data_IF_813368884664
#
_entry.id   IF_813368884664
#
_cell.length_a   1.000
_cell.length_b   1.000
_cell.length_c   1.000
_cell.angle_alpha   90.00
_cell.angle_beta   90.00
_cell.angle_gamma   90.00
#
_symmetry.space_group_name_H-M   'P 1'
#
loop_
_entity.id
_entity.type
_entity.pdbx_description
1 polymer ?
#
# COMPACT_ATOMS: atom_id res chain seq x y z
N UNK A 1 -22.99 1.09 3.41
CA UNK A 1 -22.53 1.45 2.05
C UNK A 1 -22.20 3.00 2.39
N UNK A 2 -22.94 4.10 2.80
CA UNK A 2 -22.04 5.28 3.09
C UNK A 2 -21.41 5.42 4.40
N UNK A 3 -21.65 4.71 5.29
CA UNK A 3 -20.31 4.91 6.52
C UNK A 3 -19.31 4.10 5.55
N UNK A 4 -18.90 3.30 4.99
CA UNK A 4 -17.92 2.74 4.60
C UNK A 4 -17.12 3.72 3.76
N UNK A 5 -17.83 4.49 3.19
CA UNK A 5 -16.94 5.28 1.90
C UNK A 5 -16.69 6.29 2.80
N UNK A 6 -17.06 6.68 3.95
CA UNK A 6 -16.89 7.62 4.71
C UNK A 6 -15.38 7.45 5.40
N UNK A 7 -15.64 6.41 5.84
CA UNK A 7 -14.09 5.62 6.43
C UNK A 7 -12.80 5.48 5.58
N UNK A 8 -13.48 4.99 4.15
CA UNK A 8 -12.26 4.82 3.28
C UNK A 8 -11.70 5.91 2.75
N UNK A 9 -12.98 7.46 2.89
CA UNK A 9 -12.38 8.69 2.79
C UNK A 9 -11.22 9.35 4.14
N UNK A 10 -11.35 8.86 5.26
CA UNK A 10 -11.04 8.74 6.44
C UNK A 10 -8.79 8.24 6.34
N UNK A 11 -9.54 6.89 5.65
CA UNK A 11 -8.13 6.50 5.62
C UNK A 11 -7.50 6.87 4.37
N UNK A 12 -7.51 7.60 3.73
CA UNK A 12 -6.92 7.81 2.77
C UNK A 12 -6.68 9.47 2.52
N UNK A 13 -7.09 10.15 3.72
CA UNK A 13 -7.11 11.18 3.81
C UNK A 13 -5.63 11.82 3.96
N UNK A 14 -5.48 13.12 3.45
CA UNK A 14 -3.94 13.79 2.92
C UNK A 14 -4.48 15.38 3.45
N UNK A 15 -2.61 15.72 3.77
CA UNK A 15 -2.84 17.23 4.29
C UNK A 15 -3.14 17.75 5.75
N UNK A 16 -2.96 18.43 6.16
CA UNK A 16 -2.96 19.36 7.42
C UNK A 16 -3.83 18.43 8.46
N UNK A 17 -3.88 18.09 10.05
CA UNK A 17 -4.81 17.47 10.89
C UNK A 17 -5.47 18.88 11.32
N UNK A 18 -6.73 18.42 11.17
CA UNK A 18 -7.61 19.35 12.34
C UNK A 18 -7.05 19.33 13.94
N UNK A 19 -6.06 19.22 14.45
CA UNK A 19 -5.41 19.66 15.26
C UNK A 19 -5.85 19.54 16.76
N UNK A 20 -7.17 20.46 16.77
CA UNK A 20 -7.87 20.98 17.79
C UNK A 20 -8.71 19.81 18.02
N UNK A 21 -9.32 19.31 17.08
CA UNK A 21 -10.56 18.42 17.36
C UNK A 21 -9.81 16.78 17.31
N UNK A 22 -8.91 16.55 16.73
CA UNK A 22 -7.74 15.70 17.04
C UNK A 22 -7.83 15.35 18.81
N UNK A 23 -7.13 16.60 19.76
CA UNK A 23 -6.66 17.05 20.67
C UNK A 23 -7.87 16.37 21.76
N UNK A 24 -9.08 17.52 21.12
CA UNK A 24 -10.56 16.81 21.58
C UNK A 24 -10.84 15.24 21.85
N UNK A 25 -10.70 14.42 20.77
CA UNK A 25 -10.74 13.25 20.22
C UNK A 25 -9.78 12.48 21.31
N UNK A 26 -8.43 13.12 21.50
CA UNK A 26 -7.39 12.29 23.06
C UNK A 26 -8.15 12.09 24.22
N UNK A 27 -8.62 13.89 24.82
CA UNK A 27 -8.92 14.09 25.92
C UNK A 27 -10.28 13.08 26.17
N UNK A 28 -11.08 12.90 24.99
CA UNK A 28 -12.11 11.77 24.91
C UNK A 28 -12.21 10.50 25.20
N UNK A 29 -10.94 10.05 24.55
CA UNK A 29 -10.44 8.80 24.34
C UNK A 29 -10.03 8.65 26.06
N UNK A 30 -8.86 9.30 26.95
CA UNK A 30 -8.58 9.28 28.07
C UNK A 30 -9.85 9.52 29.18
N UNK A 31 -10.70 10.34 29.41
CA UNK A 31 -12.27 10.42 29.75
C UNK A 31 -13.02 8.90 29.73
N UNK A 32 -13.17 8.41 28.63
CA UNK A 32 -13.66 7.18 28.29
C UNK A 32 -13.21 6.08 29.05
N UNK A 33 -11.70 6.09 29.30
CA UNK A 33 -10.84 5.17 29.53
C UNK A 33 -11.19 5.27 31.45
N UNK A 34 -11.55 6.23 32.38
CA UNK A 34 -11.33 6.83 33.41
C UNK A 34 -9.98 7.04 34.11
N UNK A 35 -9.39 7.58 32.67
CA UNK A 35 -7.95 8.01 33.08
C UNK A 35 -7.78 9.49 33.30
N UNK A 36 -7.32 10.42 33.94
CA UNK A 36 -6.65 11.88 33.79
C UNK A 36 -6.33 11.86 32.06
N UNK A 37 -6.76 13.54 31.75
CA UNK A 37 -6.39 13.73 30.51
C UNK A 37 -4.59 14.10 30.27
N UNK A 38 -4.23 14.10 29.64
CA UNK A 38 -2.84 14.14 29.21
C UNK A 38 -1.99 15.48 29.33
N UNK A 39 -1.31 16.06 30.15
CA UNK A 39 -0.96 17.04 30.56
C UNK A 39 -0.15 17.96 29.15
N UNK A 40 0.27 17.07 28.83
CA UNK A 40 1.17 17.44 27.51
C UNK A 40 0.49 16.81 26.14
N UNK A 41 0.60 17.55 25.05
CA UNK A 41 0.36 16.79 23.63
C UNK A 41 1.51 17.51 22.78
N UNK A 42 2.07 16.83 22.10
CA UNK A 42 3.44 16.94 21.46
C UNK A 42 3.02 16.50 19.72
N UNK A 43 3.48 17.86 18.61
CA UNK A 43 2.78 17.31 17.53
C UNK A 43 3.85 17.24 16.59
N UNK A 44 4.21 15.80 16.05
CA UNK A 44 5.40 15.74 15.23
C UNK A 44 4.63 15.53 13.41
N UNK A 45 5.40 15.92 12.53
CA UNK A 45 5.07 15.91 11.27
C UNK A 45 5.31 14.67 10.33
N UNK A 46 5.29 13.38 11.14
CA UNK A 46 5.67 12.40 10.51
C UNK A 46 5.36 11.75 11.56
N UNK A 47 5.15 10.23 11.33
CA UNK A 47 4.94 8.78 12.54
C UNK A 47 6.90 8.60 12.59
N UNK A 48 7.64 9.03 11.55
CA UNK A 48 9.08 8.84 11.81
C UNK A 48 9.79 10.26 13.00
N UNK A 49 9.31 11.46 13.02
CA UNK A 49 9.41 11.80 13.96
C UNK A 49 8.80 11.88 15.15
N UNK A 50 7.94 11.46 14.81
CA UNK A 50 6.69 10.78 16.25
C UNK A 50 7.62 9.76 17.43
N UNK A 51 8.29 8.83 16.89
CA UNK A 51 9.26 8.08 16.84
C UNK A 51 10.21 8.76 18.32
N UNK A 52 10.98 9.41 17.59
CA UNK A 52 12.25 10.58 17.81
C UNK A 52 11.61 10.79 19.12
N UNK A 53 10.48 11.75 19.13
CA UNK A 53 10.00 12.78 20.07
C UNK A 53 9.09 11.60 21.43
N UNK A 54 9.10 10.75 21.08
CA UNK A 54 8.76 9.47 22.15
C UNK A 54 9.85 9.31 22.31
N UNK A 55 11.10 9.08 22.22
CA UNK A 55 12.64 8.31 22.65
C UNK A 55 12.57 9.60 23.82
N UNK A 56 12.37 11.06 23.11
CA UNK A 56 13.48 12.38 23.83
C UNK A 56 12.34 12.37 25.39
N UNK A 57 10.74 11.75 25.56
CA UNK A 57 9.88 12.30 26.00
C UNK A 57 10.38 11.89 27.38
N UNK A 58 10.83 13.17 28.48
CA UNK A 58 10.78 12.82 29.86
C UNK A 58 9.74 12.85 30.62
N UNK A 59 8.99 11.80 31.55
CA UNK A 59 8.07 12.21 32.71
C UNK A 59 7.11 11.33 31.90
N UNK A 60 6.71 11.03 30.70
CA UNK A 60 5.47 10.52 30.01
C UNK A 60 4.76 9.79 30.97
N UNK A 61 5.42 8.52 32.43
CA UNK A 61 4.97 7.47 32.61
C UNK A 61 4.85 6.09 31.45
N UNK A 62 4.28 5.30 32.07
CA UNK A 62 3.84 4.17 31.08
C UNK A 62 3.06 4.20 30.37
N UNK A 63 3.14 3.52 28.93
CA UNK A 63 1.96 3.54 27.80
C UNK A 63 0.67 3.30 28.22
N UNK A 64 0.01 3.97 27.96
CA UNK A 64 -1.96 3.80 28.61
C UNK A 64 -2.37 3.07 27.23
N UNK A 65 -1.94 2.59 26.14
CA UNK A 65 -2.76 1.97 24.83
C UNK A 65 -3.79 1.07 25.34
N UNK A 66 -3.14 -0.30 25.95
CA UNK A 66 -4.53 -1.05 26.36
C UNK A 66 -5.46 -0.09 26.99
N UNK A 67 -4.90 0.86 27.81
CA UNK A 67 -6.66 1.58 28.03
C UNK A 67 -7.14 2.16 27.27
N UNK A 68 -6.50 3.32 26.45
CA UNK A 68 -7.69 4.11 26.07
C UNK A 68 -8.16 3.15 24.67
N UNK A 69 -7.23 2.33 24.26
CA UNK A 69 -7.65 1.70 22.60
C UNK A 69 -8.25 0.29 22.62
N UNK A 70 -6.93 -0.78 23.37
CA UNK A 70 -6.95 -1.87 23.15
C UNK A 70 -8.70 -2.59 24.07
N UNK A 71 -8.60 -1.99 24.97
CA UNK A 71 -9.58 -2.64 26.00
C UNK A 71 -10.93 -1.98 25.63
N UNK A 72 -11.41 -0.51 25.15
CA UNK A 72 -12.35 -0.51 24.79
C UNK A 72 -12.96 -1.37 23.38
N UNK A 73 -11.86 -1.00 22.56
CA UNK A 73 -11.86 -2.00 21.26
C UNK A 73 -12.67 -2.96 21.59
N UNK A 74 -11.77 -4.15 22.59
CA UNK A 74 -12.43 -6.05 23.10
C UNK A 74 -13.84 -5.47 23.61
N UNK A 75 -13.62 -4.49 24.44
CA UNK A 75 -15.15 -4.63 24.89
C UNK A 75 -16.32 -4.39 24.08
N UNK A 76 -16.55 -3.69 23.14
CA UNK A 76 -17.49 -3.01 22.29
C UNK A 76 -17.13 -3.89 21.19
N UNK A 77 -16.45 -4.71 20.57
CA UNK A 77 -16.24 -5.85 19.99
C UNK A 77 -17.46 -7.23 20.19
N UNK A 78 -17.09 -7.40 21.61
CA UNK A 78 -17.64 -7.79 22.62
C UNK A 78 -19.01 -8.27 22.60
N UNK A 79 -19.23 -6.58 22.69
CA UNK A 79 -20.73 -6.02 23.37
C UNK A 79 -21.53 -6.62 21.52
N UNK A 80 -20.72 -5.46 21.13
CA UNK A 80 -21.69 -6.62 19.79
C UNK A 80 -21.97 -7.63 18.82
N UNK A 81 -20.76 -8.19 19.36
CA UNK A 81 -20.50 -9.88 18.94
C UNK A 81 -21.93 -10.76 19.66
N UNK A 82 -22.27 -10.22 20.85
CA UNK A 82 -22.99 -10.99 22.04
C UNK A 82 -24.50 -10.33 21.26
N UNK A 83 -24.69 -9.13 20.99
CA UNK A 83 -26.00 -8.90 20.72
C UNK A 83 -26.16 -9.26 18.96
N UNK A 84 -25.06 -9.69 18.12
CA UNK A 84 -25.90 -10.02 16.80
C UNK A 84 -25.54 -11.06 16.34
N UNK A 85 -24.59 -12.28 17.99
CA UNK A 85 -24.28 -13.31 17.62
C UNK A 85 -23.67 -13.37 16.15
N UNK A 86 -22.66 -14.46 16.31
CA UNK A 86 -21.55 -14.97 15.13
C UNK A 86 -22.00 -14.36 13.79
N UNK A 87 -23.44 -14.73 13.26
CA UNK A 87 -23.74 -14.57 11.63
C UNK A 87 -23.88 -13.01 11.28
N UNK A 88 -24.45 -12.11 12.65
CA UNK A 88 -24.77 -11.13 12.36
C UNK A 88 -23.63 -10.42 11.88
N UNK A 89 -22.06 -10.62 13.08
CA UNK A 89 -21.37 -10.53 13.42
C UNK A 89 -20.55 -10.15 12.12
N UNK A 90 -20.37 -11.77 11.08
CA UNK A 90 -19.67 -11.74 9.89
C UNK A 90 -20.29 -11.07 8.92
N UNK A 91 -21.44 -10.82 8.55
CA UNK A 91 -22.53 -10.03 8.06
C UNK A 91 -22.35 -8.08 8.10
N UNK A 92 -22.07 -8.22 9.34
CA UNK A 92 -21.57 -6.68 9.44
C UNK A 92 -20.28 -6.17 9.58
N UNK A 93 -19.65 -6.79 9.60
CA UNK A 93 -18.03 -7.12 9.44
C UNK A 93 -17.79 -7.34 7.64
N UNK A 94 -17.76 -8.09 6.81
CA UNK A 94 -17.90 -8.42 5.77
C UNK A 94 -18.46 -6.81 4.97
N UNK A 95 -19.78 -6.41 5.06
CA UNK A 95 -20.30 -4.98 5.20
C UNK A 95 -19.45 -3.77 5.50
N UNK A 96 -18.81 -3.83 6.44
CA UNK A 96 -17.81 -2.55 6.59
C UNK A 96 -16.36 -3.05 6.66
N UNK A 97 -15.60 -3.07 7.81
CA UNK A 97 -14.45 -3.38 7.75
C UNK A 97 -13.74 -3.95 7.15
N UNK A 98 -14.29 -5.47 6.88
CA UNK A 98 -13.65 -6.24 5.97
C UNK A 98 -13.03 -5.43 4.47
N UNK A 99 -13.79 -4.53 3.68
CA UNK A 99 -13.36 -3.92 3.00
C UNK A 99 -12.46 -3.16 2.93
N UNK A 100 -11.97 -2.66 4.15
CA UNK A 100 -10.59 -1.47 4.47
C UNK A 100 -10.19 -2.70 5.25
N UNK A 101 -9.64 -3.57 5.05
CA UNK A 101 -8.95 -4.00 6.10
C UNK A 101 -7.53 -4.21 5.75
N UNK A 102 -7.30 -5.32 4.39
CA UNK A 102 -5.90 -5.28 3.71
C UNK A 102 -5.42 -4.02 3.16
N UNK A 103 -6.01 -2.74 2.99
CA UNK A 103 -5.36 -1.96 2.43
C UNK A 103 -5.34 -0.74 3.25
N UNK A 104 -5.62 -0.91 4.64
CA UNK A 104 -5.47 -0.06 6.02
C UNK A 104 -3.85 -0.84 6.50
N UNK A 105 -3.74 -2.12 6.60
CA UNK A 105 -3.33 -3.05 7.01
C UNK A 105 -1.78 -2.75 6.58
N UNK A 106 -1.80 -2.72 5.35
CA UNK A 106 -0.68 -2.96 4.30
C UNK A 106 0.43 -1.89 4.47
N UNK A 107 -0.48 -0.51 4.50
CA UNK A 107 -0.57 0.54 4.23
C UNK A 107 0.18 1.24 5.91
N UNK A 108 -0.32 0.43 7.31
CA UNK A 108 0.66 0.98 8.21
C UNK A 108 1.48 -0.06 8.39
N UNK A 109 1.46 -1.21 7.72
CA UNK A 109 2.85 -1.96 7.71
C UNK A 109 4.04 -1.11 6.52
N UNK A 110 3.11 -0.87 5.88
CA UNK A 110 4.85 -0.20 5.24
C UNK A 110 5.27 1.16 5.36
N UNK A 111 4.52 1.98 6.56
CA UNK A 111 4.88 3.04 7.30
C UNK A 111 5.51 2.56 8.51
N UNK A 112 5.44 1.35 9.15
CA UNK A 112 6.24 1.28 10.35
C UNK A 112 7.46 0.36 9.37
N UNK A 113 7.73 -0.51 8.12
CA UNK A 113 8.96 -1.21 7.76
C UNK A 113 9.52 0.66 7.56
N UNK A 114 8.70 1.46 6.68
CA UNK A 114 9.89 2.63 6.23
C UNK A 114 10.59 3.65 7.64
N UNK A 115 9.50 3.70 8.79
CA UNK A 115 9.92 4.13 9.78
C UNK A 115 11.69 3.61 11.18
N UNK A 116 11.24 2.25 10.85
CA UNK A 116 12.28 1.26 11.05
C UNK A 116 13.73 1.41 10.12
N UNK A 117 13.06 1.40 8.72
CA UNK A 117 14.48 1.36 7.96
C UNK A 117 15.33 3.06 7.92
N UNK A 118 14.39 4.10 8.26
CA UNK A 118 15.15 5.36 8.36
C UNK A 118 15.53 5.86 9.87
N UNK A 119 15.21 4.87 10.73
CA UNK A 119 15.42 4.66 12.33
C UNK A 119 16.93 4.34 12.54
N UNK A 120 16.93 2.88 12.10
CA UNK A 120 17.88 2.01 12.12
C UNK A 120 19.33 2.20 11.93
N UNK A 121 20.20 2.45 12.42
CA UNK A 121 21.50 3.19 11.97
C UNK A 121 22.28 1.85 12.21
N UNK A 122 22.29 1.03 13.31
CA UNK A 122 22.61 -0.24 14.04
C UNK A 122 21.54 -1.40 14.24
N UNK A 123 21.72 -2.42 13.98
CA UNK A 123 20.73 -3.41 14.14
C UNK A 123 20.46 -3.63 15.38
N UNK A 124 21.30 -3.69 16.49
CA UNK A 124 21.05 -3.58 17.52
C UNK A 124 20.21 -2.29 18.82
N UNK A 125 20.05 -1.11 17.66
CA UNK A 125 18.29 -0.31 17.88
C UNK A 125 17.35 -0.45 17.66
N UNK A 126 17.18 -1.50 16.44
CA UNK A 126 15.68 -2.06 15.50
C UNK A 126 14.86 -2.30 16.95
N UNK A 127 15.45 -3.35 18.15
CA UNK A 127 14.59 -3.84 19.17
C UNK A 127 13.81 -2.66 19.64
N UNK A 128 14.46 -1.15 19.60
CA UNK A 128 13.90 -0.02 20.62
C UNK A 128 12.77 0.57 19.84
N UNK A 129 13.34 0.65 18.82
CA UNK A 129 12.36 1.83 17.58
C UNK A 129 10.98 0.61 17.43
N UNK A 130 10.88 -0.69 17.09
CA UNK A 130 10.06 -1.38 17.55
C UNK A 130 8.88 -1.51 18.49
N UNK A 131 9.64 -1.67 19.61
CA UNK A 131 9.15 -1.23 21.00
C UNK A 131 8.00 -0.14 21.20
N UNK A 132 8.75 1.78 20.87
CA UNK A 132 7.84 2.55 20.45
C UNK A 132 7.10 2.26 19.20
N UNK A 133 6.96 1.81 18.37
CA UNK A 133 6.02 1.43 17.14
C UNK A 133 4.60 0.65 18.08
N UNK A 134 5.04 -0.39 18.93
CA UNK A 134 3.89 -0.90 19.47
C UNK A 134 2.68 -0.31 20.48
N UNK A 135 3.56 1.22 20.45
CA UNK A 135 2.34 1.89 21.72
C UNK A 135 1.39 2.37 20.71
N UNK A 136 2.24 2.57 19.24
CA UNK A 136 0.96 3.77 18.61
C UNK A 136 0.09 3.14 18.35
N UNK A 137 -1.38 3.89 18.70
CA UNK A 137 -2.05 3.46 17.62
C UNK A 137 -2.47 4.67 16.74
N UNK A 138 -3.35 3.84 15.35
CA UNK A 138 -3.17 4.19 14.01
C UNK A 138 -3.73 4.71 13.53
N UNK A 139 -4.77 5.31 14.41
CA UNK A 139 -5.20 7.07 13.98
C UNK A 139 -6.23 6.33 12.86
N UNK A 140 -5.92 7.17 11.39
CA UNK A 140 -6.42 7.29 10.38
C UNK A 140 -6.39 5.27 9.50
N UNK A 141 -5.60 5.31 9.92
CA UNK A 141 -5.29 3.55 9.40
C UNK A 141 -6.08 3.11 10.57
N UNK A 142 -6.70 2.53 11.27
CA UNK A 142 -7.70 2.02 12.31
C UNK A 142 -9.07 1.99 11.83
N UNK A 143 -9.33 2.98 10.78
CA UNK A 143 -10.11 3.25 9.75
C UNK A 143 -11.36 1.73 9.69
N UNK A 144 -10.36 0.79 9.25
CA UNK A 144 -10.93 -0.96 9.04
C UNK A 144 -12.14 -1.37 10.14
N UNK A 145 -11.50 -1.18 11.42
CA UNK A 145 -12.43 -1.82 12.24
C UNK A 145 -12.90 -0.36 12.76
N UNK A 146 -12.64 0.33 12.71
CA UNK A 146 -13.89 1.76 13.62
C UNK A 146 -14.80 2.17 12.50
N UNK A 147 -14.82 1.13 11.40
CA UNK A 147 -16.33 1.74 10.46
C UNK A 147 -16.85 0.31 10.80
N UNK A 148 -16.72 -0.50 11.39
CA UNK A 148 -17.84 -1.50 12.26
C UNK A 148 -18.54 -1.22 13.32
N UNK A 149 -18.07 -0.18 14.16
CA UNK A 149 -18.31 0.37 15.00
C UNK A 149 -19.26 1.80 14.99
N UNK A 150 -18.85 2.76 14.26
CA UNK A 150 -19.69 3.81 13.97
C UNK A 150 -21.15 3.84 14.20
N UNK A 151 -21.36 4.80 14.63
CA UNK A 151 -22.47 5.25 15.49
C UNK A 151 -23.12 3.64 16.71
N UNK A 152 -22.26 3.11 16.91
CA UNK A 152 -22.56 2.11 17.50
C UNK A 152 -21.66 2.07 18.77
N UNK A 153 -20.89 2.44 18.66
CA UNK A 153 -19.45 2.10 20.14
C UNK A 153 -19.52 3.44 20.47
N UNK A 154 -19.88 4.07 21.28
CA UNK A 154 -19.78 5.55 22.10
C UNK A 154 -18.17 5.33 22.86
N UNK A 155 -17.96 4.26 23.67
CA UNK A 155 -16.45 3.89 23.94
C UNK A 155 -15.48 4.67 23.05
N UNK A 156 -15.44 4.19 21.66
CA UNK A 156 -14.80 4.31 20.56
C UNK A 156 -14.61 6.00 20.24
N UNK A 157 -15.71 6.88 20.60
CA UNK A 157 -16.07 7.88 19.90
C UNK A 157 -14.71 9.10 19.99
N UNK A 158 -13.73 8.96 20.82
CA UNK A 158 -12.26 9.73 21.04
C UNK A 158 -11.67 9.13 20.22
N UNK A 159 -11.66 7.66 20.08
CA UNK A 159 -10.34 6.91 18.56
C UNK A 159 -10.99 7.25 17.59
N UNK A 160 -11.88 7.39 17.04
CA UNK A 160 -12.85 7.53 16.01
C UNK A 160 -12.83 9.37 15.57
N UNK A 161 -12.58 10.15 16.76
CA UNK A 161 -12.25 12.01 16.48
C UNK A 161 -11.17 11.74 16.01
N UNK A 162 -9.60 11.17 16.73
CA UNK A 162 -8.53 11.09 16.37
C UNK A 162 -8.21 10.80 14.69
N UNK A 163 -8.82 9.84 14.91
CA UNK A 163 -8.63 8.89 13.21
C UNK A 163 -9.50 9.43 12.25
N UNK A 164 -10.23 10.57 12.47
CA UNK A 164 -10.95 11.13 11.84
C UNK A 164 -10.35 12.96 11.40
N UNK A 165 -9.33 13.14 12.38
CA UNK A 165 -8.74 14.55 12.36
C UNK A 165 -7.42 14.88 12.16
N UNK A 166 -6.61 13.05 12.27
CA UNK A 166 -5.00 13.30 12.67
C UNK A 166 -4.03 11.29 11.67
N UNK A 167 -3.23 11.64 12.03
CA UNK A 167 -2.28 10.23 11.92
C UNK A 167 -2.33 9.46 12.86
N UNK A 168 -1.16 8.79 13.28
CA UNK A 168 -0.74 7.99 14.44
C UNK A 168 -0.60 8.72 15.86
N UNK A 169 -1.12 8.02 17.26
CA UNK A 169 -0.61 8.81 18.04
C UNK A 169 -0.46 7.67 19.42
N UNK A 170 0.90 8.38 20.07
CA UNK A 170 1.09 7.29 21.26
C UNK A 170 0.62 8.37 22.67
N UNK A 171 -0.44 7.09 23.21
CA UNK A 171 -0.53 7.52 24.74
C UNK A 171 0.12 7.37 25.23
N UNK A 172 0.57 8.18 26.47
CA UNK A 172 1.14 7.54 27.87
C UNK A 172 0.56 8.26 28.59
N UNK A 173 0.56 8.12 30.19
CA UNK A 173 0.06 8.34 31.13
C UNK A 173 -0.27 9.96 31.27
N UNK A 174 1.00 10.77 30.91
CA UNK A 174 0.88 12.44 31.63
C UNK A 174 0.98 13.09 29.96
N UNK A 175 1.40 12.21 28.59
CA UNK A 175 1.62 12.87 27.44
C UNK A 175 1.31 12.34 26.54
N UNK A 176 1.05 12.86 24.97
CA UNK A 176 0.70 11.93 24.41
C UNK A 176 1.48 12.47 22.89
N UNK A 177 2.10 11.93 22.06
CA UNK A 177 2.68 12.07 20.50
C UNK A 177 1.78 11.57 19.60
N UNK A 178 1.27 12.95 18.90
CA UNK A 178 0.76 12.85 17.81
C UNK A 178 1.29 13.25 16.56
N UNK A 179 1.18 12.48 15.24
CA UNK A 179 1.56 12.61 13.81
C UNK A 179 0.53 13.14 13.49
N UNK A 180 1.17 14.32 12.28
CA UNK A 180 0.34 15.16 11.65
C UNK A 180 0.17 13.59 10.11
N UNK A 181 -1.12 14.04 9.15
CA UNK A 181 -1.08 12.93 8.23
C UNK A 181 -0.01 13.14 7.28
N UNK A 182 0.07 12.25 6.17
CA UNK A 182 0.65 12.28 5.02
C UNK A 182 0.20 13.53 3.83
N UNK A 183 1.24 14.29 3.95
CA UNK A 183 0.72 15.32 2.36
C UNK A 183 0.12 14.90 1.07
N UNK A 184 0.91 13.58 0.54
CA UNK A 184 0.34 12.82 -0.47
C UNK A 184 0.50 10.96 0.06
N UNK A 185 -0.36 10.58 -0.68
CA UNK A 185 -0.72 8.94 -1.10
C UNK A 185 -1.17 9.29 -2.07
N UNK A 186 -0.26 7.81 -3.17
CA UNK A 186 -0.84 7.63 -4.24
C UNK A 186 -0.96 5.53 -4.39
N UNK A 187 -1.94 5.51 -5.17
CA UNK A 187 -2.16 4.22 -4.90
C UNK A 187 -2.32 3.53 -6.62
N UNK A 188 -2.34 2.12 -6.58
CA UNK A 188 -3.12 1.85 -8.07
C UNK A 188 -4.10 1.33 -7.42
N UNK A 189 -4.95 0.54 -8.55
CA UNK A 189 -6.62 0.44 -8.14
C UNK A 189 -6.54 -0.98 -7.49
N UNK A 190 -6.12 -1.64 -6.80
CA UNK A 190 -5.73 -2.95 -5.82
C UNK A 190 -5.89 -1.74 -4.49
N UNK A 191 -5.02 -0.86 -4.28
CA UNK A 191 -5.07 0.05 -3.60
C UNK A 191 -3.99 0.12 -2.34
N UNK A 192 -2.86 -0.60 -3.46
CA UNK A 192 -1.04 -0.63 -3.32
C UNK A 192 -0.82 0.52 -2.89
N UNK A 193 0.18 1.27 -2.86
CA UNK A 193 1.14 2.30 -2.95
C UNK A 193 1.92 2.53 -4.31
N UNK A 194 1.33 3.23 -5.29
CA UNK A 194 2.29 3.18 -6.72
C UNK A 194 2.60 4.70 -7.00
N UNK A 195 3.49 4.99 -7.34
CA UNK A 195 3.57 6.28 -8.24
C UNK A 195 5.10 6.26 -8.76
N UNK A 196 5.32 6.12 -10.12
CA UNK A 196 6.52 6.24 -11.40
C UNK A 196 7.05 6.99 -11.02
N UNK A 197 6.89 8.92 -11.23
CA UNK A 197 7.77 9.94 -10.92
C UNK A 197 8.12 10.51 -9.30
N UNK A 198 7.59 10.11 -8.35
CA UNK A 198 7.63 10.48 -7.15
C UNK A 198 7.19 9.74 -5.99
N UNK A 199 7.41 10.41 -4.38
CA UNK A 199 7.02 9.75 -3.44
C UNK A 199 5.38 9.04 -3.73
N UNK A 200 5.14 7.69 -3.39
CA UNK A 200 3.51 7.13 -3.15
C UNK A 200 3.27 7.89 -1.67
N UNK A 201 4.14 7.90 -1.20
CA UNK A 201 3.50 8.62 0.30
C UNK A 201 4.66 9.52 1.15
N UNK A 202 4.01 10.78 1.35
CA UNK A 202 5.39 11.54 1.37
C UNK A 202 4.24 12.66 2.61
N UNK A 203 5.25 12.66 3.81
CA UNK A 203 5.08 13.81 5.03
C UNK A 203 5.71 14.92 4.81
N UNK A 204 5.05 16.01 5.78
CA UNK A 204 6.18 17.23 5.58
C UNK A 204 7.20 17.68 5.72
N UNK A 205 7.47 16.61 7.14
CA UNK A 205 9.19 16.53 7.09
C UNK A 205 10.43 16.44 6.07
N UNK A 206 10.00 15.33 5.14
CA UNK A 206 10.53 14.65 3.66
C UNK A 206 10.45 13.07 4.38
N UNK A 207 10.02 12.65 5.60
CA UNK A 207 9.94 11.24 5.53
C UNK A 207 8.82 10.64 4.30
N UNK A 208 9.51 9.86 3.56
CA UNK A 208 8.90 9.32 1.90
C UNK A 208 8.80 7.72 2.14
N UNK A 209 8.00 7.24 1.49
CA UNK A 209 7.91 5.82 1.10
C UNK A 209 7.93 5.88 -1.01
N UNK A 210 8.63 5.29 -1.47
CA UNK A 210 8.56 4.78 -2.95
C UNK A 210 8.34 3.56 -3.50
N UNK A 211 7.31 3.59 -3.75
CA UNK A 211 6.88 2.05 -4.73
C UNK A 211 6.25 1.89 -6.31
N UNK A 212 6.68 1.19 -6.77
CA UNK A 212 5.96 0.70 -7.91
C UNK A 212 4.91 -0.50 -8.05
N UNK A 213 3.41 -0.39 -8.02
CA UNK A 213 2.76 -1.26 -8.11
C UNK A 213 2.30 -2.18 -6.22
N UNK A 214 2.80 -1.44 -5.78
CA UNK A 214 2.94 -2.01 -4.33
C UNK A 214 4.38 -2.50 -3.99
N UNK A 215 5.29 -2.64 -4.96
CA UNK A 215 6.56 -3.04 -4.62
C UNK A 215 7.38 -1.85 -4.25
N UNK A 216 8.27 -1.99 -2.92
CA UNK A 216 8.80 -1.06 -2.48
C UNK A 216 10.51 -0.55 -3.84
N UNK A 217 10.19 0.66 -3.79
CA UNK A 217 11.89 0.89 -4.72
C UNK A 217 12.26 2.01 -4.00
N UNK A 218 13.60 1.73 -4.61
CA UNK A 218 14.48 3.21 -3.98
C UNK A 218 13.79 4.38 -4.49
N UNK A 219 14.44 5.78 -4.28
CA UNK A 219 14.56 7.13 -4.41
C UNK A 219 14.83 7.21 -6.09
N UNK A 220 16.48 6.91 -5.96
CA UNK A 220 17.15 6.90 -7.08
C UNK A 220 17.10 5.98 -8.25
N UNK A 221 15.60 4.99 -7.65
CA UNK A 221 15.94 3.98 -8.62
C UNK A 221 14.40 5.00 -10.12
N UNK A 222 13.71 5.82 -8.73
CA UNK A 222 12.53 6.10 -10.24
C UNK A 222 13.27 7.35 -11.39
N UNK A 223 14.54 8.27 -10.15
CA UNK A 223 15.37 8.89 -11.38
C UNK A 223 15.78 7.89 -12.29
N UNK A 224 16.36 6.74 -11.96
CA UNK A 224 16.92 6.04 -12.91
C UNK A 224 15.94 5.80 -14.72
N UNK A 225 14.88 5.58 -13.70
CA UNK A 225 13.68 5.07 -14.99
C UNK A 225 13.62 5.99 -16.26
N UNK A 226 13.98 7.62 -16.06
CA UNK A 226 14.03 8.52 -16.71
C UNK A 226 14.86 8.19 -18.04
N UNK A 227 15.98 7.57 -17.49
CA UNK A 227 17.27 7.85 -18.81
C UNK A 227 17.62 6.07 -18.85
N UNK A 228 17.06 5.34 -18.53
CA UNK A 228 17.07 3.84 -18.85
C UNK A 228 17.83 3.24 -20.15
N UNK A 229 18.66 2.39 -20.19
CA UNK A 229 18.69 1.88 -21.34
C UNK A 229 19.17 -0.09 -21.44
N UNK A 230 18.98 -0.21 -22.76
CA UNK A 230 18.42 -1.85 -22.67
C UNK A 230 19.68 -2.16 -21.88
N UNK A 231 20.90 -2.08 -22.22
CA UNK A 231 21.93 -2.30 -21.50
C UNK A 231 21.66 -2.82 -20.30
N UNK A 232 21.38 -1.20 -19.63
CA UNK A 232 21.20 -0.72 -17.93
C UNK A 232 20.26 -2.06 -17.75
N UNK A 233 19.28 -2.24 -18.27
CA UNK A 233 18.25 -3.29 -17.65
C UNK A 233 18.76 -4.45 -17.78
N UNK A 234 19.31 -4.79 -18.62
CA UNK A 234 20.08 -6.56 -18.74
C UNK A 234 20.96 -6.63 -17.72
N UNK A 235 21.64 -5.81 -17.09
CA UNK A 235 22.68 -5.91 -16.11
C UNK A 235 22.27 -5.97 -14.89
N UNK A 236 21.38 -5.37 -14.52
CA UNK A 236 20.34 -5.10 -13.30
C UNK A 236 19.87 -6.91 -12.23
N UNK A 237 20.83 -7.07 -11.63
CA UNK A 237 20.65 -8.38 -10.95
C UNK A 237 19.96 -8.99 -10.51
N UNK A 238 18.77 -7.88 -9.60
CA UNK A 238 17.88 -7.57 -9.30
C UNK A 238 16.27 -7.75 -10.31
N UNK A 239 15.79 -9.51 -10.52
CA UNK A 239 14.77 -10.02 -10.94
C UNK A 239 13.79 -8.82 -10.97
N UNK A 240 13.40 -8.57 -10.02
CA UNK A 240 11.92 -7.63 -9.45
C UNK A 240 12.54 -5.90 -10.07
N UNK A 241 13.39 -5.68 -10.19
CA UNK A 241 14.02 -4.21 -10.14
C UNK A 241 13.86 -4.28 -11.46
N UNK A 242 14.56 -5.05 -12.49
CA UNK A 242 14.45 -5.47 -13.83
C UNK A 242 13.23 -5.60 -14.53
N UNK A 243 11.99 -6.08 -13.57
CA UNK A 243 10.96 -6.24 -14.06
C UNK A 243 10.67 -5.17 -14.27
N UNK A 244 10.31 -4.26 -13.20
CA UNK A 244 9.53 -2.95 -13.29
C UNK A 244 10.50 -2.09 -14.31
N UNK A 245 11.95 -2.03 -14.48
CA UNK A 245 12.22 -1.19 -15.68
C UNK A 245 11.68 -1.69 -17.02
N UNK A 246 11.29 -3.30 -17.71
CA UNK A 246 11.13 -3.45 -19.08
C UNK A 246 9.69 -2.92 -18.74
N UNK A 247 8.96 -3.20 -17.57
CA UNK A 247 7.77 -1.85 -18.03
C UNK A 247 7.81 -1.12 -17.74
N UNK A 248 8.54 -0.41 -17.15
CA UNK A 248 8.09 1.49 -17.56
C UNK A 248 8.87 1.46 -18.94
N UNK A 249 10.02 0.63 -19.37
CA UNK A 249 10.99 0.65 -20.73
C UNK A 249 9.71 0.69 -21.52
N UNK A 250 8.93 0.04 -21.70
CA UNK A 250 8.37 -0.70 -22.64
C UNK A 250 8.31 -1.60 -23.42
N UNK A 251 8.31 -3.24 -23.37
CA UNK A 251 8.85 -4.23 -24.01
C UNK A 251 9.17 -4.33 -25.53
N UNK A 252 8.05 -2.96 -26.17
CA UNK A 252 8.69 -3.53 -27.44
C UNK A 252 9.57 -2.14 -28.22
N UNK A 253 9.82 -1.34 -26.84
CA UNK A 253 10.95 -0.50 -27.33
C UNK A 253 12.30 -1.43 -26.68
N UNK A 254 12.16 -2.32 -25.64
CA UNK A 254 12.89 -3.09 -25.07
C UNK A 254 13.36 -4.43 -26.34
N UNK A 255 12.72 -4.67 -27.07
CA UNK A 255 12.86 -5.43 -28.11
C UNK A 255 13.48 -5.18 -29.55
N UNK A 256 12.89 -3.82 -29.48
CA UNK A 256 13.71 -3.24 -30.49
C UNK A 256 14.94 -2.87 -30.79
N UNK A 257 15.34 -2.44 -29.27
CA UNK A 257 17.06 -1.43 -28.97
C UNK A 257 17.60 -2.62 -28.36
N UNK A 258 17.64 -4.02 -28.09
CA UNK A 258 17.99 -4.67 -27.15
C UNK A 258 18.83 -6.11 -28.19
N UNK A 259 18.32 -5.92 -29.61
CA UNK A 259 18.90 -6.56 -30.87
C UNK A 259 18.18 -7.66 -30.58
N UNK A 260 17.21 -8.47 -29.49
CA UNK A 260 16.70 -9.43 -29.16
C UNK A 260 15.99 -10.17 -30.81
N UNK A 261 16.04 -11.32 -31.11
CA UNK A 261 15.48 -12.31 -32.39
C UNK A 261 14.08 -12.64 -32.25
N UNK A 262 13.00 -12.77 -33.05
CA UNK A 262 12.59 -13.34 -33.02
C UNK A 262 12.73 -14.97 -33.21
N UNK A 263 11.79 -15.90 -32.61
CA UNK A 263 12.09 -17.42 -32.36
C UNK A 263 11.03 -18.18 -33.05
N UNK A 264 10.09 -17.38 -33.38
CA UNK A 264 8.86 -18.55 -33.89
C UNK A 264 7.81 -16.90 -34.75
N UNK A 265 7.60 -17.03 -36.01
CA UNK A 265 6.23 -16.87 -36.20
C UNK A 265 5.41 -17.56 -36.94
N UNK A 266 4.26 -17.12 -36.82
CA UNK A 266 2.90 -17.64 -37.33
C UNK A 266 1.52 -16.71 -37.58
N UNK A 267 0.20 -17.19 -38.34
CA UNK A 267 -0.78 -16.17 -38.51
C UNK A 267 -1.23 -15.30 -37.18
N UNK A 268 -1.06 -16.02 -35.94
CA UNK A 268 -1.71 -15.44 -34.57
C UNK A 268 -0.57 -14.41 -34.35
N UNK A 269 0.96 -14.22 -34.99
CA UNK A 269 1.93 -13.15 -34.20
C UNK A 269 3.11 -13.71 -34.43
N UNK A 270 4.01 -13.05 -33.46
CA UNK A 270 5.84 -13.37 -33.64
C UNK A 270 6.19 -13.65 -32.07
N UNK A 271 6.69 -15.07 -32.07
CA UNK A 271 7.19 -14.97 -30.56
C UNK A 271 8.61 -14.37 -30.16
N UNK A 272 9.23 -13.67 -29.41
CA UNK A 272 10.43 -13.32 -29.02
C UNK A 272 10.88 -13.63 -27.92
N UNK A 273 11.66 -13.95 -28.18
CA UNK A 273 12.53 -14.52 -26.64
C UNK A 273 14.09 -13.67 -26.38
N UNK A 274 13.60 -12.79 -25.26
CA UNK A 274 15.28 -12.60 -24.33
C UNK A 274 15.51 -13.17 -23.76
N UNK A 275 17.16 -13.96 -23.81
CA UNK A 275 17.97 -14.01 -23.17
C UNK A 275 18.25 -13.31 -21.84
N UNK A 276 18.11 -13.78 -20.10
CA UNK A 276 18.22 -13.10 -19.31
C UNK A 276 19.35 -13.98 -18.45
N UNK A 277 20.50 -13.34 -18.57
CA UNK A 277 22.04 -14.26 -17.56
C UNK A 277 21.61 -14.27 -16.53
N UNK A 278 21.77 -15.63 -15.55
CA UNK A 278 20.90 -15.78 -14.38
C UNK A 278 19.49 -15.55 -14.00
N UNK A 279 18.51 -15.24 -15.01
CA UNK A 279 17.04 -15.28 -14.44
C UNK A 279 16.23 -16.18 -15.58
N UNK A 280 15.07 -16.23 -15.72
CA UNK A 280 14.32 -17.08 -16.16
C UNK A 280 14.10 -15.77 -17.86
N UNK A 281 14.18 -16.67 -18.93
CA UNK A 281 14.16 -15.79 -20.12
C UNK A 281 12.59 -15.29 -20.35
N UNK A 282 13.12 -13.98 -21.11
CA UNK A 282 11.79 -12.68 -21.51
C UNK A 282 11.27 -13.35 -22.82
N UNK A 283 9.95 -14.39 -22.69
CA UNK A 283 9.36 -14.85 -23.63
C UNK A 283 7.85 -13.59 -24.03
N UNK A 284 7.98 -13.25 -25.54
CA UNK A 284 6.73 -12.35 -25.80
C UNK A 284 6.02 -12.65 -26.93
N UNK A 285 4.45 -12.35 -26.93
CA UNK A 285 4.19 -12.39 -28.38
C UNK A 285 3.50 -11.09 -28.51
N UNK A 286 4.46 -10.96 -29.75
CA UNK A 286 3.79 -9.44 -30.26
C UNK A 286 2.59 -9.93 -31.28
N UNK A 287 1.52 -9.51 -31.14
CA UNK A 287 -0.19 -9.64 -32.31
C UNK A 287 -0.65 -8.45 -32.32
N UNK A 288 -1.09 -8.32 -33.75
CA UNK A 288 -1.36 -6.75 -34.24
C UNK A 288 -3.46 -7.46 -34.09
N UNK A 289 -3.87 -6.44 -33.10
CA UNK A 289 -5.36 -6.28 -33.34
C UNK A 289 -5.90 -6.49 -34.83
N UNK A 290 -6.84 -7.77 -34.66
CA UNK A 290 -7.51 -7.59 -36.23
C UNK A 290 -8.86 -6.82 -36.56
N UNK A 291 -8.90 -5.97 -35.14
CA UNK A 291 -9.85 -4.95 -35.10
C UNK A 291 -9.43 -3.82 -35.82
N UNK A 292 -9.05 -2.91 -36.44
CA UNK A 292 -8.79 -1.37 -36.40
C UNK A 292 -9.87 -0.26 -35.28
N UNK A 293 -8.67 0.17 -35.47
CA UNK A 293 -9.30 1.81 -34.01
C UNK A 293 -10.60 2.59 -35.01
N UNK A 294 -10.97 3.13 -33.86
CA UNK A 294 -12.11 4.43 -34.53
C UNK A 294 -11.08 5.00 -35.69
N UNK A 295 -10.24 5.12 -35.57
CA UNK A 295 -8.97 5.98 -36.88
C UNK A 295 -8.66 5.15 -37.80
N UNK A 296 -8.85 3.52 -38.26
CA UNK A 296 -8.82 2.97 -38.66
C UNK A 296 -6.98 2.78 -39.12
N UNK A 297 -6.65 2.38 -37.60
CA UNK A 297 -4.77 2.21 -37.12
C UNK A 297 -5.01 0.65 -36.70
N UNK A 298 -4.11 -0.17 -36.51
CA UNK A 298 -4.39 -1.15 -36.09
C UNK A 298 -2.75 -1.25 -35.06
N UNK A 299 -3.21 -1.28 -33.48
CA UNK A 299 -2.26 -1.79 -32.45
C UNK A 299 -1.95 -3.23 -32.37
N UNK A 300 -0.37 -2.75 -32.19
CA UNK A 300 0.55 -3.61 -31.70
C UNK A 300 0.17 -4.02 -30.36
N UNK A 301 0.12 -5.04 -30.07
CA UNK A 301 0.00 -5.62 -28.52
C UNK A 301 1.29 -6.83 -28.04
N UNK A 302 1.54 -6.52 -26.87
CA UNK A 302 2.38 -7.63 -26.71
C UNK A 302 2.71 -8.06 -25.45
N UNK A 303 2.11 -9.25 -25.30
CA UNK A 303 1.21 -10.74 -24.32
C UNK A 303 3.05 -11.52 -23.69
N UNK A 304 2.57 -10.99 -22.55
CA UNK A 304 3.72 -11.87 -21.68
C UNK A 304 3.45 -13.07 -21.53
N UNK A 305 4.10 -13.96 -21.77
CA UNK A 305 3.99 -15.17 -21.72
C UNK A 305 4.86 -16.44 -21.37
N UNK A 306 4.78 -17.89 -20.84
CA UNK A 306 5.56 -18.53 -19.70
C UNK A 306 6.56 -18.97 -20.72
N UNK A 307 8.21 -18.77 -19.96
CA UNK A 307 8.94 -18.98 -20.78
C UNK A 307 9.24 -20.34 -21.34
N UNK A 308 8.48 -21.29 -21.18
CA UNK A 308 8.77 -22.38 -21.92
C UNK A 308 7.34 -22.52 -23.36
N UNK A 309 7.30 -21.51 -23.65
CA UNK A 309 6.00 -21.50 -24.55
C UNK A 309 7.10 -21.58 -26.11
N UNK A 310 6.65 -22.15 -26.87
CA UNK A 310 7.53 -22.56 -28.42
C UNK A 310 6.67 -21.26 -29.33
N UNK A 311 5.44 -21.55 -29.71
CA UNK A 311 5.03 -21.10 -31.11
C UNK A 311 4.22 -19.47 -30.52
N UNK A 312 3.92 -18.71 -31.34
CA UNK A 312 3.27 -17.20 -30.97
C UNK A 312 1.65 -18.22 -30.52
N UNK A 313 1.31 -19.21 -31.49
CA UNK A 313 -0.35 -19.84 -31.48
C UNK A 313 -0.42 -19.99 -29.77
N UNK A 314 0.69 -20.65 -29.48
CA UNK A 314 0.70 -21.47 -28.07
C UNK A 314 0.49 -20.25 -27.19
N UNK A 315 1.49 -18.69 -27.28
CA UNK A 315 1.45 -17.69 -26.16
C UNK A 315 0.34 -17.24 -26.03
N UNK A 316 -0.43 -17.32 -27.52
CA UNK A 316 -1.82 -16.77 -27.28
C UNK A 316 -2.80 -17.49 -26.75
N UNK A 317 -3.00 -18.55 -27.38
CA UNK A 317 -3.96 -19.44 -26.19
C UNK A 317 -3.40 -19.36 -24.88
N UNK A 318 -2.73 -19.23 -24.05
CA UNK A 318 -2.23 -19.74 -23.11
C UNK A 318 -2.99 -18.12 -22.46
N UNK A 319 -2.96 -16.69 -22.77
CA UNK A 319 -3.47 -15.59 -22.54
C UNK A 319 -5.12 -16.19 -22.20
N UNK A 320 -5.69 -16.36 -23.05
CA UNK A 320 -7.27 -16.93 -22.85
C UNK A 320 -7.74 -18.18 -21.73
N UNK A 321 -6.47 -18.65 -21.31
CA UNK A 321 -6.58 -20.00 -20.20
C UNK A 321 -7.13 -21.67 -21.13
N UNK A 322 -6.75 -21.51 -22.83
CA UNK A 322 -6.72 -22.43 -23.41
C UNK A 322 -5.48 -23.36 -23.64
N UNK A 323 -5.59 -24.35 -24.36
CA UNK A 323 -4.14 -25.14 -25.12
C UNK A 323 -4.10 -24.77 -26.22
N UNK A 324 -3.05 -25.09 -27.16
CA UNK A 324 -2.58 -24.60 -28.49
C UNK A 324 -3.73 -24.87 -29.18
N UNK A 325 -4.54 -26.37 -29.12
CA UNK A 325 -5.05 -27.54 -29.77
C UNK A 325 -6.51 -26.95 -29.56
N UNK A 326 -6.93 -26.20 -28.90
CA UNK A 326 -7.88 -26.24 -28.29
C UNK A 326 -8.29 -23.93 -29.01
N UNK A 327 -7.33 -23.70 -29.38
CA UNK A 327 -7.49 -22.46 -29.98
C UNK A 327 -7.55 -22.29 -31.51
N UNK A 328 -8.96 -21.97 -31.54
CA UNK A 328 -9.49 -22.06 -33.09
C UNK A 328 -10.10 -20.41 -33.20
N UNK A 329 -9.54 -19.53 -33.65
CA UNK A 329 -9.67 -18.21 -33.66
C UNK A 329 -10.74 -18.13 -35.05
N UNK A 330 -12.34 -18.63 -35.12
CA UNK A 330 -13.43 -18.58 -36.04
C UNK A 330 -13.37 -17.14 -36.28
N UNK A 331 -12.45 -16.17 -37.40
CA UNK A 331 -12.56 -15.16 -38.11
C UNK A 331 -12.98 -14.01 -36.73
N UNK A 332 -12.07 -13.66 -36.27
CA UNK A 332 -11.44 -12.75 -35.73
C UNK A 332 -12.93 -11.10 -35.81
N UNK A 333 -13.56 -10.64 -34.84
CA UNK A 333 -14.74 -9.63 -35.10
C UNK A 333 -13.75 -8.59 -34.85
#
# INVERSE_FOLDING_TARGET
MQQVNTWRAVAAATGAADRAAAEEGVRLAYRSAGLPEPERIVWAASPKEAVKAVELLSGAGKSVREEVRTGPWAEERRRLHDELGPAGWAELWSATGAQLWDTTRELAERIRAGVVSELVERPEDESDVRLVLLDAVLGQHDAAWLSAFDGRGERLTGLARVARNAGWWWPYEHAVVISERPVELHRDEAGRLDRGDGPALAFSDGFALYAWRGMPVPAEFLDELTSLTPERIRVEENAELRRVMLEYYGYDRYLAESGAQPVHRDETGVLWRIALEGDEDVVMVEVVNSTPEPDGTYRTYWLRVPPATRTAKEGVAWTFGLGQEAYEPVRQT
#
